data_IF_579662863022
#
_entry.id   IF_579662863022
#
_cell.length_a   1.000
_cell.length_b   1.000
_cell.length_c   1.000
_cell.angle_alpha   90.00
_cell.angle_beta   90.00
_cell.angle_gamma   90.00
#
_symmetry.space_group_name_H-M   'P 1'
#
loop_
_entity.id
_entity.type
_entity.pdbx_description
1 polymer ?
#
# COMPACT_ATOMS: atom_id res chain seq x y z
N UNK A 1 -1.03 -11.16 13.16
CA UNK A 1 -1.08 -9.76 12.47
C UNK A 1 -1.64 -10.00 11.05
N UNK A 2 -0.55 -10.59 10.88
CA UNK A 2 -0.60 -11.24 9.12
C UNK A 2 -2.03 -11.93 8.59
N UNK A 3 -2.52 -13.00 9.06
CA UNK A 3 -3.71 -13.10 8.96
C UNK A 3 -5.23 -12.31 8.35
N UNK A 4 -5.04 -11.29 9.25
CA UNK A 4 -5.94 -9.81 9.45
C UNK A 4 -5.93 -9.20 8.55
N UNK A 5 -4.53 -9.34 7.88
CA UNK A 5 -4.31 -8.29 7.09
C UNK A 5 -4.14 -9.05 5.15
N UNK A 6 -4.34 -10.09 5.41
CA UNK A 6 -4.16 -10.90 4.27
C UNK A 6 -5.81 -11.27 3.80
N UNK A 7 -6.75 -11.58 5.23
CA UNK A 7 -7.91 -10.98 4.90
C UNK A 7 -8.59 -9.91 4.31
N UNK A 8 -7.92 -8.61 4.85
CA UNK A 8 -8.39 -7.62 4.31
C UNK A 8 -8.40 -7.58 3.11
N UNK A 9 -7.15 -7.71 2.66
CA UNK A 9 -6.62 -7.66 0.80
C UNK A 9 -7.67 -8.77 0.03
N UNK A 10 -7.70 -9.56 0.49
CA UNK A 10 -8.86 -10.75 -0.04
C UNK A 10 -9.76 -10.23 -0.12
N UNK A 11 -10.43 -9.77 0.63
CA UNK A 11 -12.11 -9.05 0.69
C UNK A 11 -11.59 -7.57 -0.51
N UNK A 12 -10.89 -7.14 -0.38
CA UNK A 12 -11.15 -5.60 -0.98
C UNK A 12 -11.37 -5.96 -2.65
N UNK A 13 -10.85 -7.66 -2.95
CA UNK A 13 -11.11 -8.25 -4.19
C UNK A 13 -12.29 -9.14 -4.55
N UNK A 14 -12.64 -9.13 -3.38
CA UNK A 14 -13.89 -10.33 -3.64
C UNK A 14 -14.71 -9.92 -4.53
N UNK A 15 -15.07 -8.60 -5.03
CA UNK A 15 -15.87 -8.17 -6.07
C UNK A 15 -15.28 -8.51 -7.10
N UNK A 16 -15.92 -8.90 -8.42
CA UNK A 16 -15.12 -8.61 -9.87
C UNK A 16 -14.77 -7.29 -10.33
N UNK A 17 -15.25 -6.22 -10.50
CA UNK A 17 -15.22 -4.95 -10.36
C UNK A 17 -13.99 -4.58 -9.20
N UNK A 18 -14.15 -4.50 -8.15
CA UNK A 18 -12.75 -4.25 -7.44
C UNK A 18 -11.52 -4.74 -7.78
N UNK A 19 -11.67 -6.05 -7.69
CA UNK A 19 -10.54 -7.01 -8.72
C UNK A 19 -10.13 -6.34 -9.68
N UNK A 20 -10.59 -6.05 -10.52
CA UNK A 20 -10.43 -5.75 -12.18
C UNK A 20 -9.81 -4.31 -11.24
N UNK A 21 -10.28 -2.88 -10.77
CA UNK A 21 -9.82 -1.89 -11.09
C UNK A 21 -8.60 -1.99 -9.85
N UNK A 22 -8.51 -3.13 -8.90
CA UNK A 22 -7.14 -3.68 -8.24
C UNK A 22 -5.82 -4.04 -9.57
N UNK A 23 -5.92 -4.52 -10.45
CA UNK A 23 -5.46 -5.33 -11.24
C UNK A 23 -5.03 -4.07 -12.30
N UNK A 24 -5.97 -3.59 -12.79
CA UNK A 24 -5.54 -2.38 -13.52
C UNK A 24 -4.76 -1.18 -12.67
N UNK A 25 -4.66 -1.10 -11.25
CA UNK A 25 -3.79 -0.07 -10.59
C UNK A 25 -2.86 -1.11 -10.50
N UNK A 26 -2.78 -1.76 -10.30
CA UNK A 26 -1.29 -2.45 -10.11
C UNK A 26 -0.35 -2.37 -11.30
N UNK A 27 -1.01 -2.80 -12.70
CA UNK A 27 -0.59 -2.85 -14.00
C UNK A 27 0.03 -1.43 -14.02
N UNK A 28 -0.46 -0.34 -14.33
CA UNK A 28 -0.54 1.23 -14.36
C UNK A 28 0.60 1.58 -13.91
N UNK A 29 0.93 1.04 -12.30
CA UNK A 29 2.18 1.06 -11.45
C UNK A 29 3.22 0.62 -11.46
N UNK A 30 3.05 -0.42 -11.24
CA UNK A 30 3.60 -1.68 -11.25
C UNK A 30 4.30 -2.53 -12.63
N UNK A 31 3.24 -2.69 -13.52
CA UNK A 31 3.46 -3.68 -14.69
C UNK A 31 2.55 -4.94 -14.44
N UNK A 32 2.56 -5.24 -12.89
CA UNK A 32 2.36 -6.50 -12.48
C UNK A 32 0.79 -6.57 -12.19
N UNK A 33 0.02 -6.96 -12.99
CA UNK A 33 -1.27 -6.96 -12.46
C UNK A 33 -1.55 -8.66 -11.75
N UNK A 34 -0.91 -9.42 -11.20
CA UNK A 34 -0.81 -10.44 -10.58
C UNK A 34 -0.61 -10.06 -9.22
N UNK A 35 -0.20 -8.64 -8.94
CA UNK A 35 0.08 -8.67 -7.54
C UNK A 35 -1.08 -8.37 -6.40
N UNK A 36 -2.06 -8.75 -6.88
CA UNK A 36 -3.15 -9.00 -6.14
C UNK A 36 -3.06 -10.35 -5.59
N UNK A 37 -2.69 -11.24 -6.17
CA UNK A 37 -2.48 -13.10 -5.45
C UNK A 37 -1.08 -12.87 -4.73
N UNK A 38 -0.18 -12.05 -5.13
CA UNK A 38 1.12 -12.48 -4.61
C UNK A 38 0.73 -11.68 -3.02
N UNK A 39 0.41 -10.12 -3.21
CA UNK A 39 0.84 -9.20 -2.30
C UNK A 39 0.65 -10.15 -0.80
N UNK A 40 -0.86 -10.74 -0.36
CA UNK A 40 -0.38 -11.91 0.77
C UNK A 40 0.52 -11.69 1.38
N UNK A 41 1.68 -12.87 0.71
CA UNK A 41 2.20 -13.84 0.78
C UNK A 41 3.94 -12.45 0.71
N UNK A 42 4.11 -11.64 0.01
CA UNK A 42 5.12 -10.90 0.08
C UNK A 42 4.71 -9.79 1.25
N UNK A 43 3.79 -9.09 2.04
CA UNK A 43 2.94 -9.12 2.99
C UNK A 43 3.92 -9.88 4.08
N UNK A 44 3.59 -10.91 4.55
CA UNK A 44 4.27 -11.97 4.95
C UNK A 44 5.69 -12.31 5.25
N UNK A 45 6.11 -12.09 4.16
CA UNK A 45 7.80 -12.30 4.06
C UNK A 45 8.59 -10.94 4.62
N UNK A 46 7.60 -9.88 5.21
CA UNK A 46 7.95 -8.14 5.93
C UNK A 46 8.40 -8.92 7.27
N UNK A 47 9.82 -8.38 7.32
CA UNK A 47 10.75 -8.48 8.57
C UNK A 47 10.72 -7.30 9.45
N UNK A 48 10.87 -7.33 10.94
CA UNK A 48 11.17 -6.35 11.56
C UNK A 48 12.27 -5.81 10.95
N UNK A 49 13.38 -5.95 10.89
CA UNK A 49 14.80 -5.47 10.41
C UNK A 49 14.68 -4.99 9.09
N UNK A 50 13.64 -5.49 8.16
CA UNK A 50 13.35 -4.91 6.93
C UNK A 50 12.44 -3.61 7.42
N UNK A 51 11.55 -3.82 8.25
CA UNK A 51 10.74 -2.26 8.64
C UNK A 51 11.72 -1.36 9.05
N UNK A 52 13.08 -2.02 10.28
CA UNK A 52 13.84 -0.93 10.74
C UNK A 52 14.32 -0.21 9.73
N UNK A 53 15.01 -1.17 8.66
CA UNK A 53 15.67 -0.12 7.57
C UNK A 53 15.06 0.56 6.88
N UNK A 54 13.64 0.42 6.28
CA UNK A 54 12.80 1.24 5.43
C UNK A 54 12.29 2.44 6.29
N UNK A 55 12.00 2.08 7.61
CA UNK A 55 12.01 3.66 8.38
C UNK A 55 13.24 4.63 8.77
N UNK A 56 14.61 3.80 8.66
CA UNK A 56 15.73 4.53 8.94
C UNK A 56 15.86 5.19 7.57
N UNK A 57 15.23 4.82 6.02
CA UNK A 57 15.63 5.35 5.09
C UNK A 57 14.53 6.64 4.81
N UNK A 58 13.12 6.61 5.24
CA UNK A 58 12.55 7.51 5.30
C UNK A 58 12.64 8.75 6.14
N UNK A 59 13.53 8.96 7.22
CA UNK A 59 13.66 9.52 8.16
C UNK A 59 15.30 10.50 7.31
N UNK A 60 15.76 9.84 6.55
CA UNK A 60 16.93 10.58 6.17
C UNK A 60 16.36 11.50 4.86
N UNK A 61 14.98 11.36 4.21
CA UNK A 61 14.44 12.55 3.27
C UNK A 61 13.75 13.38 3.82
N UNK A 62 13.77 13.24 5.34
CA UNK A 62 13.21 14.40 5.75
C UNK A 62 11.89 14.35 5.71
N UNK A 63 11.29 15.44 6.50
CA UNK A 63 9.56 15.36 6.35
C UNK A 63 9.17 16.85 6.01
N UNK A 64 8.36 16.77 4.60
CA UNK A 64 7.57 17.85 4.16
C UNK A 64 6.35 17.98 5.07
N UNK A 65 5.70 18.86 5.45
CA UNK A 65 4.62 19.44 5.95
C UNK A 65 3.73 20.46 5.30
N UNK A 66 2.76 20.09 5.12
CA UNK A 66 1.41 20.66 4.10
C UNK A 66 0.45 21.35 5.68
N UNK A 67 0.31 22.39 5.69
CA UNK A 67 -0.43 22.75 6.34
C UNK A 67 -1.91 23.48 5.76
N UNK A 68 -2.82 22.86 6.10
CA UNK A 68 -4.31 23.18 5.52
C UNK A 68 -4.42 24.47 6.55
N UNK A 69 -4.89 25.74 6.35
CA UNK A 69 -5.53 27.04 6.83
C UNK A 69 -7.08 27.28 6.31
N UNK A 70 -7.89 27.32 6.96
CA UNK A 70 -9.09 27.78 6.71
C UNK A 70 -9.30 28.95 6.34
N UNK A 71 -10.00 29.88 4.92
CA UNK A 71 -10.00 30.73 5.09
C UNK A 71 -9.23 31.23 3.47
N UNK A 72 -9.63 30.53 2.12
CA UNK A 72 -9.95 31.24 1.27
C UNK A 72 -11.38 32.00 1.22
N UNK A 73 -11.04 33.13 1.80
CA UNK A 73 -11.68 34.48 1.38
C UNK A 73 -10.63 35.41 0.72
N UNK A 74 -10.94 35.77 -0.73
CA UNK A 74 -11.11 36.45 -1.66
C UNK A 74 -11.76 36.51 -2.81
#
# INVERSE_FOLDING_TARGET
MQARIASGLLREADDALGRALAMATFELHRGRPELINELPALVGAVTSDGVQAAAAGLRAQGRAVLELHAGAAS
#
